data_IF_757449073151
#
_entry.id   IF_757449073151
#
_cell.length_a   1.000
_cell.length_b   1.000
_cell.length_c   1.000
_cell.angle_alpha   90.00
_cell.angle_beta   90.00
_cell.angle_gamma   90.00
#
_symmetry.space_group_name_H-M   'P 1'
#
loop_
_entity.id
_entity.type
_entity.pdbx_description
1 polymer ?
#
# COMPACT_ATOMS: atom_id res chain seq x y z
N UNK A 1 -1.91 -3.05 -8.21
CA UNK A 1 -2.91 -1.92 -7.96
C UNK A 1 -1.83 -0.56 -7.81
N UNK A 2 -0.94 -0.31 -7.09
CA UNK A 2 0.31 1.10 -7.59
C UNK A 2 1.00 0.88 -8.58
N UNK A 3 1.52 -0.29 -9.28
CA UNK A 3 2.12 -0.17 -9.96
C UNK A 3 1.73 0.60 -11.29
N UNK A 4 0.32 0.20 -11.48
CA UNK A 4 -0.40 0.70 -12.66
C UNK A 4 -1.29 1.93 -12.58
N UNK A 5 -1.19 2.87 -11.33
CA UNK A 5 -1.80 4.14 -10.84
C UNK A 5 -1.40 5.40 -11.58
N UNK A 6 -2.41 6.59 -11.66
CA UNK A 6 -1.43 7.65 -12.47
C UNK A 6 -0.47 8.02 -11.61
N UNK A 7 0.71 8.77 -13.10
CA UNK A 7 1.36 9.26 -12.32
C UNK A 7 1.03 10.82 -11.60
N UNK A 8 -0.13 11.61 -12.30
CA UNK A 8 -0.82 12.49 -11.76
C UNK A 8 -2.34 12.74 -11.77
N UNK A 9 -3.32 11.57 -10.38
CA UNK A 9 -4.16 10.84 -10.50
C UNK A 9 -5.24 11.73 -10.36
N UNK A 10 -6.64 11.79 -10.47
CA UNK A 10 -7.67 12.56 -10.08
C UNK A 10 -8.05 12.27 -9.04
N UNK A 11 -8.85 13.66 -8.46
CA UNK A 11 -9.83 13.31 -7.08
C UNK A 11 -10.59 11.74 -7.49
N UNK A 12 -11.21 11.48 -8.48
CA UNK A 12 -11.52 10.60 -8.39
C UNK A 12 -10.89 9.22 -8.24
N UNK A 13 -9.77 9.61 -9.21
CA UNK A 13 -8.80 8.07 -8.88
C UNK A 13 -8.30 7.83 -7.08
N UNK A 14 -7.98 8.99 -6.72
CA UNK A 14 -7.49 8.99 -5.32
C UNK A 14 -8.70 8.84 -4.21
N UNK A 15 -9.94 8.82 -4.47
CA UNK A 15 -11.16 8.02 -3.83
C UNK A 15 -11.68 6.93 -3.70
N UNK A 16 -11.04 6.67 -5.26
CA UNK A 16 -11.23 5.29 -5.56
C UNK A 16 -10.36 4.03 -4.77
N UNK A 17 -9.12 4.66 -4.96
CA UNK A 17 -8.18 3.72 -4.05
C UNK A 17 -8.25 4.25 -2.60
N UNK A 18 -8.52 4.56 -2.14
CA UNK A 18 -9.05 5.03 -0.64
C UNK A 18 -9.68 4.16 0.02
N UNK A 19 -11.27 4.02 -0.71
CA UNK A 19 -12.52 3.65 -0.87
C UNK A 19 -12.11 1.97 -1.13
N UNK A 20 -11.13 1.85 -1.77
CA UNK A 20 -10.85 -0.24 -1.87
C UNK A 20 -9.48 -0.61 -0.65
N UNK A 21 -9.21 0.41 -0.71
CA UNK A 21 -7.76 0.19 0.78
C UNK A 21 -8.46 0.05 1.97
N UNK A 22 -9.62 0.49 2.31
CA UNK A 22 -10.50 0.77 3.29
C UNK A 22 -11.18 -0.75 3.36
N UNK A 23 -11.89 -1.27 2.38
CA UNK A 23 -12.38 -2.13 2.17
C UNK A 23 -11.75 -3.56 1.98
N UNK A 24 -11.20 -3.57 1.25
CA UNK A 24 -9.87 -4.63 1.43
C UNK A 24 -9.57 -4.92 2.44
N UNK A 25 -9.45 -3.95 3.40
CA UNK A 25 -8.36 -4.67 4.84
C UNK A 25 -9.22 -4.80 6.12
N UNK A 26 -10.51 -4.28 5.81
CA UNK A 26 -12.24 -4.48 6.51
C UNK A 26 -12.38 -6.14 6.03
N UNK A 27 -12.85 -6.76 4.90
CA UNK A 27 -13.13 -8.08 4.75
C UNK A 27 -12.02 -8.87 3.35
N UNK A 28 -11.13 -8.50 3.47
CA UNK A 28 -10.30 -9.18 2.38
C UNK A 28 -8.83 -9.71 3.04
N UNK A 29 -8.72 -9.53 4.62
CA UNK A 29 -7.24 -9.68 5.20
C UNK A 29 -8.36 -10.63 6.44
N UNK A 30 -8.12 -12.29 6.55
CA UNK A 30 -8.55 -13.50 7.26
C UNK A 30 -7.59 -13.38 8.91
N UNK A 31 -7.39 -12.50 9.07
CA UNK A 31 -6.93 -12.41 10.44
C UNK A 31 -7.70 -10.80 11.39
N UNK A 32 -8.36 -11.52 12.07
CA UNK A 32 -9.08 -10.55 13.10
C UNK A 32 -8.30 -9.72 13.59
N UNK A 33 -7.03 -9.81 14.55
CA UNK A 33 -6.42 -8.97 15.04
C UNK A 33 -5.64 -7.51 14.33
N UNK A 34 -4.95 -7.87 13.09
CA UNK A 34 -4.33 -7.86 12.51
C UNK A 34 -5.01 -6.65 11.03
N UNK A 35 -6.20 -7.45 10.61
CA UNK A 35 -6.80 -6.84 9.40
C UNK A 35 -7.40 -4.87 9.96
N UNK A 36 -8.12 -5.15 11.79
CA UNK A 36 -8.06 -4.23 12.31
C UNK A 36 -7.41 -3.07 12.62
N UNK A 37 -6.18 -4.19 13.39
CA UNK A 37 -5.49 -2.70 13.77
C UNK A 37 -4.32 -2.34 12.74
N UNK A 38 -4.38 -3.27 11.40
CA UNK A 38 -3.75 -2.75 10.71
C UNK A 38 -3.91 -1.40 10.18
N UNK A 39 -5.60 -1.79 9.37
CA UNK A 39 -6.11 -0.42 9.20
C UNK A 39 -5.85 0.64 10.43
N UNK A 40 -5.70 0.56 11.76
CA UNK A 40 -6.34 1.77 12.66
C UNK A 40 -4.50 2.46 12.30
N UNK A 41 -3.15 1.33 12.35
CA UNK A 41 -1.65 2.05 12.35
C UNK A 41 -1.57 2.75 10.99
N UNK A 42 -2.25 2.58 9.89
CA UNK A 42 -2.06 2.67 8.77
C UNK A 42 -2.58 4.20 8.65
N UNK A 43 -3.95 4.21 9.37
CA UNK A 43 -4.40 5.93 9.83
C UNK A 43 -3.45 6.59 10.43
N UNK A 44 -3.13 5.97 11.47
CA UNK A 44 -2.12 6.88 12.81
C UNK A 44 -0.59 7.13 12.19
N UNK A 45 0.11 6.03 11.25
CA UNK A 45 1.24 5.99 11.53
C UNK A 45 1.74 6.69 10.06
N UNK A 46 1.31 6.08 9.40
CA UNK A 46 1.82 6.16 7.65
C UNK A 46 0.52 6.48 6.94
N UNK A 47 0.13 7.74 6.74
CA UNK A 47 -1.48 7.67 6.25
C UNK A 47 -0.54 7.68 4.41
N UNK A 48 -1.88 7.01 3.72
CA UNK A 48 -1.94 7.08 2.11
C UNK A 48 -1.30 8.02 1.52
N UNK A 49 0.11 8.24 0.98
CA UNK A 49 0.29 9.25 -0.14
C UNK A 49 -0.20 8.79 -1.77
N UNK A 50 -1.52 9.37 -1.96
CA UNK A 50 -2.03 9.47 -3.32
C UNK A 50 -1.78 9.96 -4.27
N UNK A 51 -0.84 11.18 -4.10
CA UNK A 51 -0.14 12.21 -5.19
C UNK A 51 0.54 11.51 -6.03
N UNK A 52 0.88 10.45 -6.17
CA UNK A 52 1.11 9.97 -7.93
C UNK A 52 1.15 8.29 -7.26
N UNK A 53 1.61 7.83 -8.86
CA UNK A 53 2.00 6.33 -8.51
C UNK A 53 3.24 5.77 -7.68
N UNK A 54 4.64 6.66 -8.00
CA UNK A 54 6.03 6.68 -7.25
C UNK A 54 5.47 6.48 -5.71
N UNK A 55 4.89 7.51 -4.74
CA UNK A 55 4.04 7.53 -3.95
C UNK A 55 3.65 6.17 -3.18
N UNK A 56 2.41 6.28 -3.91
CA UNK A 56 1.57 5.29 -3.75
C UNK A 56 2.46 3.96 -3.95
N UNK A 57 3.54 3.52 -4.75
CA UNK A 57 4.10 2.19 -4.79
C UNK A 57 5.19 2.43 -3.46
N UNK A 58 5.47 3.20 -2.77
CA UNK A 58 6.89 3.05 -1.83
C UNK A 58 6.11 3.03 -0.67
N UNK A 59 4.89 3.49 -0.50
CA UNK A 59 3.64 3.46 0.74
C UNK A 59 3.50 1.83 0.15
N UNK A 60 2.94 1.17 -0.41
CA UNK A 60 2.52 -0.12 -0.80
C UNK A 60 3.45 -1.17 -0.32
N UNK A 61 4.95 -0.34 -0.69
CA UNK A 61 6.36 -1.54 0.25
C UNK A 61 6.39 -1.75 1.37
N UNK A 62 6.36 -0.18 1.84
CA UNK A 62 6.12 -0.14 3.57
C UNK A 62 5.48 -0.79 4.26
N UNK A 63 4.36 -0.70 3.89
CA UNK A 63 2.90 -0.92 4.33
C UNK A 63 3.54 -3.08 4.42
N UNK A 64 4.23 -3.84 3.57
CA UNK A 64 4.36 -4.98 3.17
C UNK A 64 5.11 -5.26 4.00
N UNK A 65 6.34 -4.36 4.06
CA UNK A 65 7.26 -4.57 5.07
C UNK A 65 7.15 -4.52 6.56
N UNK A 66 5.78 -4.16 6.70
CA UNK A 66 5.38 -3.91 8.18
C UNK A 66 5.14 -5.42 8.50
N UNK A 67 4.32 -6.03 7.39
CA UNK A 67 3.92 -7.27 7.63
C UNK A 67 4.82 -8.44 7.02
N UNK A 68 5.67 -8.21 6.36
CA UNK A 68 6.80 -9.21 6.83
C UNK A 68 7.87 -9.13 7.74
N UNK A 69 7.83 -7.89 8.76
CA UNK A 69 8.72 -7.58 9.86
C UNK A 69 7.82 -9.02 11.25
N UNK A 70 6.73 -8.25 11.00
CA UNK A 70 5.89 -9.05 11.91
C UNK A 70 5.79 -10.63 11.85
N UNK A 71 5.59 -11.17 10.49
CA UNK A 71 5.60 -12.41 10.62
C UNK A 71 7.44 -13.16 10.38
N UNK A 72 8.47 -12.33 10.67
CA UNK A 72 9.84 -12.63 10.74
C UNK A 72 10.36 -13.18 9.18
N UNK A 73 9.87 -12.05 8.08
CA UNK A 73 10.47 -12.56 6.89
C UNK A 73 11.52 -11.04 6.92
N UNK A 74 12.03 -11.52 5.09
CA UNK A 74 12.89 -10.09 4.81
C UNK A 74 12.49 -9.83 4.48
N UNK A 75 12.81 -8.19 4.94
CA UNK A 75 12.52 -6.65 4.11
C UNK A 75 12.68 -6.55 2.41
N UNK A 76 11.93 -6.04 1.85
CA UNK A 76 11.72 -5.92 0.67
C UNK A 76 12.41 -4.23 0.74
N UNK A 77 13.68 -3.84 -0.32
CA UNK A 77 14.04 -2.66 -0.93
C UNK A 77 12.90 -1.84 -1.77
N UNK A 78 12.51 -0.63 -0.94
CA UNK A 78 10.91 0.09 -1.45
C UNK A 78 12.04 1.10 -2.26
N UNK A 79 13.08 1.06 -2.62
CA UNK A 79 13.65 2.34 -3.83
C UNK A 79 12.49 2.03 -5.07
N UNK A 80 12.03 3.08 -5.38
CA UNK A 80 11.05 3.43 -6.15
C UNK A 80 11.19 2.26 -7.96
N UNK A 81 12.59 2.61 -8.33
CA UNK A 81 13.10 1.81 -9.39
C UNK A 81 13.70 0.36 -9.15
N UNK A 82 13.52 0.11 -7.90
CA UNK A 82 13.70 -1.44 -7.80
C UNK A 82 11.95 -1.98 -7.12
N UNK A 83 10.89 -1.36 -7.10
CA UNK A 83 9.53 -1.71 -7.66
C UNK A 83 9.03 -1.75 -9.07
N UNK A 84 9.62 -0.89 -9.34
CA UNK A 84 9.19 -0.52 -11.09
C UNK A 84 9.74 -2.27 -11.71
N UNK A 85 11.01 -2.31 -11.04
CA UNK A 85 11.58 -3.28 -12.03
C UNK A 85 10.56 -4.42 -11.73
N UNK A 86 10.37 -4.86 -10.45
CA UNK A 86 9.29 -6.29 -9.35
C UNK A 86 8.30 -6.05 -10.25
N UNK A 87 7.53 -4.97 -10.17
CA UNK A 87 6.12 -4.94 -10.08
C UNK A 87 5.29 -4.08 -11.07
N UNK A 88 6.61 -3.04 -11.99
CA UNK A 88 5.83 -1.89 -13.23
C UNK A 88 5.59 -2.92 -14.31
N UNK A 89 4.49 -2.10 -14.99
CA UNK A 89 4.26 -2.36 -16.38
C UNK A 89 5.68 -2.93 -17.69
N UNK A 90 5.55 -4.26 -18.00
CA UNK A 90 6.42 -4.87 -18.85
C UNK A 90 6.72 -3.37 -20.22
#
# INVERSE_FOLDING_TARGET
MAAYYPDSPSEEDKSNISLFLDTFMEVGIDYEDWGKNFLKKMREENPVDLSSRQNFSVWMCKQHNLFNKEKGKNMYDCEYQNLKKRWGPM
#
